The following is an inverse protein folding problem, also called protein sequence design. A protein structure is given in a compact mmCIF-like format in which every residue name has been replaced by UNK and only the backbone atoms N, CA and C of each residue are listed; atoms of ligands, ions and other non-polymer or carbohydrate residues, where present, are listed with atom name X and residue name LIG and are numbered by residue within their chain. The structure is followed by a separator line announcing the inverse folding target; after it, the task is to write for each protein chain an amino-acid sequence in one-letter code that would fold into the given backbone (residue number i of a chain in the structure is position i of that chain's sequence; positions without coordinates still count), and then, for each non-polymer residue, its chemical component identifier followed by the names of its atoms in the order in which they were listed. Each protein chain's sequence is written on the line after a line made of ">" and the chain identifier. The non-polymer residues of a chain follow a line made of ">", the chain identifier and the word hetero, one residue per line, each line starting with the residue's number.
data_IF_532336506221
#
_entry.id   IF_532336506221
#
_cell.length_a   1.000
_cell.length_b   1.000
_cell.length_c   1.000
_cell.angle_alpha   90.00
_cell.angle_beta   90.00
_cell.angle_gamma   90.00
#
_symmetry.space_group_name_H-M   'P 1'
#
loop_
_entity.id
_entity.type
_entity.pdbx_description
1 polymer ?
#
# COMPACT_ATOMS: atom_id res chain seq x y z
N UNK A 1 -28.00 -41.00 -17.47
CA UNK A 1 -27.35 -39.93 -16.56
C UNK A 1 -27.44 -40.62 -15.58
N UNK A 2 -26.60 -40.55 -13.72
CA UNK A 2 -26.97 -40.26 -12.91
C UNK A 2 -26.79 -38.86 -11.85
N UNK A 3 -27.56 -38.99 -11.51
CA UNK A 3 -27.88 -37.68 -10.83
C UNK A 3 -27.41 -38.06 -8.97
N UNK A 4 -25.83 -37.27 -8.61
CA UNK A 4 -25.01 -37.09 -7.51
C UNK A 4 -25.85 -35.73 -6.53
N UNK A 5 -26.48 -35.80 -6.01
CA UNK A 5 -27.21 -35.25 -4.75
C UNK A 5 -26.17 -35.31 -3.57
N UNK A 6 -24.98 -34.35 -3.44
CA UNK A 6 -24.10 -33.89 -2.37
C UNK A 6 -25.35 -33.23 -1.03
N UNK A 7 -25.37 -34.37 -0.14
CA UNK A 7 -25.71 -33.73 1.17
C UNK A 7 -25.31 -32.53 2.19
N UNK A 8 -25.27 -31.73 1.83
CA UNK A 8 -24.11 -30.92 2.99
C UNK A 8 -24.48 -30.92 4.58
N UNK A 9 -24.05 -32.37 4.98
CA UNK A 9 -24.23 -32.15 6.68
C UNK A 9 -23.47 -31.31 7.50
N UNK A 10 -24.65 -30.34 7.81
CA UNK A 10 -24.52 -29.33 8.90
C UNK A 10 -23.60 -30.29 10.82
N UNK A 11 -22.54 -29.84 10.77
CA UNK A 11 -22.29 -30.66 12.32
C UNK A 11 -22.56 -29.65 13.22
N UNK A 12 -24.19 -29.77 13.87
CA UNK A 12 -23.91 -28.90 14.88
C UNK A 12 -23.71 -29.36 16.17
N UNK A 13 -22.34 -28.75 16.88
CA UNK A 13 -21.80 -28.93 18.23
C UNK A 13 -22.27 -28.63 19.07
N UNK A 14 -22.85 -29.53 20.19
CA UNK A 14 -23.84 -29.33 21.20
C UNK A 14 -22.88 -29.39 22.61
N UNK A 15 -22.59 -28.07 22.96
CA UNK A 15 -21.95 -27.66 23.98
C UNK A 15 -22.87 -27.88 25.62
N UNK A 16 -22.71 -28.86 26.46
CA UNK A 16 -23.32 -29.09 27.82
C UNK A 16 -23.56 -28.28 28.98
N UNK A 17 -24.76 -27.95 29.63
CA UNK A 17 -24.92 -26.77 30.78
C UNK A 17 -24.57 -27.53 31.98
N UNK A 18 -23.93 -27.22 32.90
CA UNK A 18 -23.29 -26.87 34.23
C UNK A 18 -22.82 -25.79 34.84
N UNK A 19 -22.50 -25.30 36.07
CA UNK A 19 -23.75 -25.67 36.91
C UNK A 19 -23.41 -25.80 38.35
N UNK A 20 -23.12 -24.78 38.98
CA UNK A 20 -22.91 -24.28 40.17
C UNK A 20 -23.58 -23.21 40.52
N UNK A 21 -24.08 -22.82 42.44
CA UNK A 21 -24.43 -22.17 43.08
C UNK A 21 -23.58 -21.33 43.53
N UNK A 22 -24.49 -19.89 44.30
CA UNK A 22 -24.04 -19.45 45.71
C UNK A 22 -23.37 -18.03 45.15
N UNK A 23 -23.81 -16.50 45.79
CA UNK A 23 -25.01 -16.74 46.84
C UNK A 23 -25.17 -15.01 46.60
N UNK A 24 -26.34 -14.56 47.19
CA UNK A 24 -26.27 -13.23 47.35
C UNK A 24 -26.41 -12.51 48.59
N UNK A 25 -25.51 -11.77 48.47
CA UNK A 25 -25.68 -10.81 50.35
C UNK A 25 -26.02 -9.38 49.60
N UNK A 26 -26.87 -8.84 50.02
CA UNK A 26 -27.16 -7.16 49.78
C UNK A 26 -25.93 -6.21 50.97
N UNK A 27 -25.71 -5.22 50.31
CA UNK A 27 -24.81 -4.22 50.87
C UNK A 27 -25.65 -2.38 50.39
N UNK A 28 -25.79 -1.84 51.38
CA UNK A 28 -25.87 -1.08 50.78
C UNK A 28 -25.15 0.47 50.30
N UNK A 29 -25.85 1.56 50.51
CA UNK A 29 -25.27 3.04 49.68
C UNK A 29 -24.21 3.80 50.74
N UNK A 30 -23.32 4.13 50.69
CA UNK A 30 -23.41 5.26 51.34
C UNK A 30 -22.45 6.31 50.01
N UNK A 31 -23.04 7.91 50.15
CA UNK A 31 -22.65 8.96 49.38
C UNK A 31 -20.91 9.41 49.98
N UNK A 32 -20.04 10.01 49.04
CA UNK A 32 -19.18 10.70 49.45
C UNK A 32 -18.99 11.72 48.06
N UNK A 33 -19.24 13.13 47.97
CA UNK A 33 -18.53 14.14 46.74
C UNK A 33 -17.15 14.44 47.68
N UNK A 34 -16.39 14.34 46.63
CA UNK A 34 -14.80 15.80 46.71
C UNK A 34 -14.60 15.73 45.70
N UNK A 35 -15.01 17.76 45.37
CA UNK A 35 -13.86 18.13 44.37
C UNK A 35 -12.92 19.13 44.99
N UNK A 36 -11.83 19.56 44.14
CA UNK A 36 -11.20 20.72 44.28
C UNK A 36 -9.56 20.21 44.77
N UNK A 37 -8.52 20.64 44.68
CA UNK A 37 -8.02 21.41 43.86
C UNK A 37 -6.61 21.58 43.68
N UNK A 38 -6.00 22.41 42.98
CA UNK A 38 -4.89 22.78 42.61
C UNK A 38 -3.43 22.91 43.76
N UNK A 39 -2.48 22.42 42.90
CA UNK A 39 -1.04 22.84 42.99
C UNK A 39 -0.43 23.39 41.65
N UNK A 40 -0.25 24.71 41.88
CA UNK A 40 0.34 25.50 40.29
C UNK A 40 1.94 26.21 41.18
N UNK A 41 2.87 25.65 40.65
CA UNK A 41 4.28 26.53 40.82
C UNK A 41 4.90 26.47 40.03
N UNK A 42 5.08 27.97 39.66
CA UNK A 42 5.30 28.39 37.73
C UNK A 42 6.10 29.77 38.11
N UNK A 43 7.41 29.90 38.52
CA UNK A 43 8.70 30.92 38.34
C UNK A 43 10.31 30.12 38.17
N UNK A 44 11.28 30.66 37.94
CA UNK A 44 11.96 31.80 37.18
C UNK A 44 13.44 31.12 37.10
N UNK A 45 14.29 31.74 36.35
CA UNK A 45 13.79 32.17 34.72
C UNK A 45 15.97 31.54 34.28
N UNK A 46 16.11 31.98 32.94
CA UNK A 46 17.13 32.59 32.50
C UNK A 46 17.91 31.89 31.32
N UNK A 47 18.47 33.08 30.41
CA UNK A 47 19.14 32.62 28.86
C UNK A 47 18.64 31.55 27.65
N UNK A 48 17.84 32.43 26.48
CA UNK A 48 18.54 32.84 25.39
C UNK A 48 18.49 31.72 24.04
N UNK A 49 18.54 32.01 22.73
CA UNK A 49 18.14 30.86 21.78
C UNK A 49 19.36 30.98 21.07
N UNK A 50 19.33 30.62 19.23
CA UNK A 50 19.82 29.28 18.72
C UNK A 50 20.82 29.45 17.65
N UNK A 51 20.76 28.40 16.72
CA UNK A 51 22.22 28.25 15.87
C UNK A 51 22.76 27.36 16.06
N UNK A 52 23.63 26.37 14.96
CA UNK A 52 23.04 25.71 13.83
C UNK A 52 23.42 24.27 13.86
N UNK A 53 22.93 23.77 12.83
CA UNK A 53 22.89 22.30 12.37
C UNK A 53 22.98 22.41 10.88
N UNK A 54 23.93 21.81 10.12
CA UNK A 54 23.50 21.85 8.49
C UNK A 54 23.15 20.96 8.17
N UNK A 55 21.69 21.03 7.31
CA UNK A 55 21.29 19.81 6.10
C UNK A 55 21.10 20.67 4.92
N UNK A 56 22.48 19.78 3.88
CA UNK A 56 22.16 20.03 2.46
C UNK A 56 21.62 20.42 1.39
N UNK A 57 21.98 21.40 0.62
CA UNK A 57 21.87 21.98 -0.10
C UNK A 57 20.97 21.19 -1.38
N UNK A 58 19.45 21.75 -1.77
CA UNK A 58 18.79 21.43 -2.36
C UNK A 58 18.42 22.54 -3.59
N UNK A 59 18.79 22.18 -4.13
CA UNK A 59 19.31 23.22 -5.29
C UNK A 59 18.13 23.27 -5.73
N UNK A 60 17.09 24.44 -6.18
CA UNK A 60 15.75 24.65 -6.78
C UNK A 60 15.81 23.96 -8.55
N UNK A 61 14.66 23.41 -8.80
CA UNK A 61 14.76 23.11 -10.16
C UNK A 61 14.40 24.39 -10.52
N UNK A 62 15.28 24.88 -11.78
CA UNK A 62 15.07 25.42 -12.58
C UNK A 62 13.83 25.45 -13.84
N UNK A 63 12.66 25.99 -14.05
CA UNK A 63 11.43 25.75 -14.68
C UNK A 63 12.26 26.36 -16.43
N UNK A 64 12.54 25.84 -17.00
CA UNK A 64 13.24 26.07 -18.48
C UNK A 64 12.18 25.21 -19.49
N UNK A 65 11.07 25.65 -20.18
CA UNK A 65 11.34 26.10 -21.73
C UNK A 65 11.66 25.17 -22.61
N UNK A 66 11.05 24.01 -23.09
CA UNK A 66 10.79 23.21 -23.96
C UNK A 66 9.47 23.79 -25.26
N UNK A 67 9.39 23.08 -26.39
CA UNK A 67 9.52 24.28 -27.60
C UNK A 67 7.99 23.76 -28.49
N UNK A 68 8.13 24.96 -29.46
CA UNK A 68 7.32 24.76 -30.65
C UNK A 68 8.49 23.55 -31.55
N UNK A 69 8.04 22.82 -32.17
CA UNK A 69 6.79 23.23 -33.55
C UNK A 69 6.36 21.44 -34.00
N UNK A 70 5.74 21.69 -35.23
CA UNK A 70 4.98 21.89 -36.09
C UNK A 70 3.58 21.17 -36.40
N UNK A 71 2.38 22.09 -36.62
CA UNK A 71 1.48 21.97 -37.65
C UNK A 71 1.13 19.86 -38.63
N UNK A 72 -0.20 20.62 -38.40
CA UNK A 72 -1.38 20.05 -39.79
C UNK A 72 -1.12 18.66 -39.60
N UNK A 73 -2.66 18.10 -39.33
CA UNK A 73 -3.59 17.29 -40.32
C UNK A 73 -4.56 17.06 -40.17
N UNK A 74 -5.87 17.10 -41.00
CA UNK A 74 -7.56 17.13 -40.86
C UNK A 74 -8.02 16.29 -40.85
N UNK A 75 -9.06 16.09 -39.90
CA UNK A 75 -10.36 15.34 -40.13
C UNK A 75 -11.66 15.85 -39.22
N UNK A 76 -12.56 16.01 -39.81
CA UNK A 76 -14.39 16.32 -39.21
C UNK A 76 -14.57 15.26 -38.67
N UNK A 77 -16.03 14.82 -37.94
CA UNK A 77 -17.20 15.46 -38.60
C UNK A 77 -18.32 15.89 -37.87
N UNK A 78 -19.10 16.39 -38.56
CA UNK A 78 -20.96 16.41 -37.94
C UNK A 78 -21.33 17.10 -36.88
N UNK A 79 -22.27 17.81 -36.62
CA UNK A 79 -23.07 18.56 -36.34
C UNK A 79 -24.07 17.50 -35.29
N UNK A 80 -24.57 18.05 -34.02
CA UNK A 80 -26.14 18.17 -33.77
C UNK A 80 -26.86 19.67 -33.26
N UNK A 81 -27.88 19.54 -32.40
CA UNK A 81 -28.37 21.00 -33.49
C UNK A 81 -28.69 22.38 -32.38
N UNK A 82 -29.47 22.88 -32.97
CA UNK A 82 -29.68 24.29 -32.36
C UNK A 82 -31.16 24.00 -31.36
N UNK A 83 -30.52 25.31 -30.50
CA UNK A 83 -31.61 25.42 -28.89
C UNK A 83 -31.59 27.00 -29.04
N UNK A 84 -32.42 27.97 -30.19
CA UNK A 84 -32.88 29.45 -30.01
C UNK A 84 -32.38 30.12 -28.81
N UNK A 85 -32.31 31.47 -29.58
CA UNK A 85 -32.06 32.88 -29.05
C UNK A 85 -33.79 33.06 -29.31
N UNK A 86 -33.85 33.96 -27.79
CA UNK A 86 -35.21 34.68 -27.47
C UNK A 86 -34.93 35.69 -28.02
N UNK A 87 -36.30 36.06 -29.02
CA UNK A 87 -36.16 37.35 -30.35
C UNK A 87 -36.92 38.11 -29.51
N UNK A 88 -36.26 39.39 -29.04
CA UNK A 88 -37.18 40.22 -28.66
C UNK A 88 -37.35 41.48 -29.32
N UNK A 89 -39.14 41.18 -29.83
CA UNK A 89 -39.61 42.51 -30.87
C UNK A 89 -39.78 43.72 -30.12
N UNK A 90 -39.46 44.74 -30.99
CA UNK A 90 -39.55 46.06 -30.34
C UNK A 90 -41.33 46.62 -30.17
N UNK A 91 -41.23 47.44 -28.85
CA UNK A 91 -42.58 48.67 -29.17
C UNK A 91 -41.81 49.10 -28.25
N UNK A 92 -41.75 50.83 -29.15
CA UNK A 92 -41.86 51.72 -28.50
C UNK A 92 -43.61 52.35 -27.88
N UNK A 93 -43.28 52.93 -27.03
CA UNK A 93 -44.74 53.64 -26.81
C UNK A 93 -44.06 54.91 -25.44
N UNK A 94 -44.48 55.98 -25.47
CA UNK A 94 -44.71 57.43 -24.37
C UNK A 94 -43.26 57.45 -23.91
N UNK A 95 -42.71 59.01 -24.26
CA UNK A 95 -41.74 59.13 -23.59
C UNK A 95 -42.35 60.31 -22.31
N UNK A 96 -42.27 59.39 -21.52
CA UNK A 96 -42.57 60.18 -19.85
C UNK A 96 -42.19 59.27 -18.89
N UNK A 97 -42.87 58.37 -18.60
CA UNK A 97 -42.53 57.28 -17.48
C UNK A 97 -41.77 56.40 -17.53
N UNK A 98 -41.36 55.96 -19.08
CA UNK A 98 -40.00 55.40 -19.46
C UNK A 98 -38.57 55.55 -18.82
N UNK A 99 -38.33 56.84 -18.37
CA UNK A 99 -37.45 56.97 -17.39
C UNK A 99 -37.45 56.16 -16.62
N UNK A 100 -38.51 56.42 -15.36
CA UNK A 100 -38.41 55.76 -14.02
C UNK A 100 -38.30 54.55 -13.96
N UNK A 101 -39.27 53.70 -15.08
CA UNK A 101 -39.15 52.15 -15.74
C UNK A 101 -37.71 51.76 -16.23
N UNK A 102 -37.20 52.35 -16.87
CA UNK A 102 -36.15 52.10 -17.31
C UNK A 102 -34.60 52.45 -16.47
N UNK A 103 -34.67 53.32 -15.20
CA UNK A 103 -34.39 53.39 -14.38
C UNK A 103 -34.31 52.51 -12.82
N UNK A 104 -35.40 51.93 -12.98
CA UNK A 104 -36.10 50.52 -12.35
C UNK A 104 -35.50 49.52 -12.88
N UNK A 105 -35.47 49.15 -14.23
CA UNK A 105 -34.22 48.04 -14.41
C UNK A 105 -32.98 48.31 -14.62
N UNK A 106 -32.17 49.24 -14.99
CA UNK A 106 -30.90 49.45 -14.34
C UNK A 106 -30.80 49.43 -13.22
N UNK A 107 -31.44 49.67 -11.96
CA UNK A 107 -31.03 49.45 -10.74
C UNK A 107 -31.32 47.75 -10.55
N UNK A 108 -32.63 46.97 -11.12
CA UNK A 108 -32.53 45.47 -11.13
C UNK A 108 -31.41 44.80 -11.68
N UNK A 109 -31.10 45.31 -13.08
CA UNK A 109 -29.76 44.72 -13.74
C UNK A 109 -28.57 45.16 -12.97
N UNK A 110 -28.60 45.97 -12.16
CA UNK A 110 -27.18 46.24 -11.24
C UNK A 110 -27.33 45.49 -9.70
N UNK A 111 -28.45 45.24 -9.53
CA UNK A 111 -28.98 44.37 -8.32
C UNK A 111 -28.44 42.83 -8.75
N UNK A 112 -28.91 42.19 -9.85
CA UNK A 112 -27.84 40.88 -10.51
C UNK A 112 -27.02 40.93 -10.48
N UNK A 113 -26.08 41.55 -11.15
CA UNK A 113 -24.91 41.84 -11.22
C UNK A 113 -24.02 41.90 -10.15
N UNK A 114 -24.66 42.29 -8.93
CA UNK A 114 -23.87 42.29 -7.68
C UNK A 114 -24.16 41.01 -7.23
N UNK A 115 -25.58 40.16 -7.46
CA UNK A 115 -25.63 38.96 -6.58
C UNK A 115 -24.51 37.81 -7.57
N UNK A 116 -24.31 37.76 -8.97
CA UNK A 116 -23.59 37.21 -9.70
C UNK A 116 -22.56 37.34 -9.16
N UNK A 117 -21.44 38.83 -9.01
CA UNK A 117 -20.75 38.84 -8.58
C UNK A 117 -20.39 38.10 -6.59
N UNK A 118 -21.26 38.32 -5.90
CA UNK A 118 -21.09 37.79 -4.87
C UNK A 118 -21.62 36.20 -4.90
N UNK A 119 -22.29 35.81 -5.48
CA UNK A 119 -22.07 34.26 -5.56
C UNK A 119 -21.41 34.02 -6.69
N UNK A 120 -20.35 34.89 -6.96
CA UNK A 120 -19.03 34.00 -7.93
C UNK A 120 -17.98 34.17 -6.66
N UNK A 121 -17.49 35.38 -5.97
CA UNK A 121 -16.71 35.64 -4.72
C UNK A 121 -16.75 34.13 -3.84
N UNK A 122 -18.49 34.39 -3.45
CA UNK A 122 -18.21 32.78 -2.66
C UNK A 122 -18.39 31.54 -3.02
N UNK A 123 -18.26 30.84 -4.63
CA UNK A 123 -17.60 29.88 -5.14
C UNK A 123 -16.44 29.63 -4.88
N UNK A 124 -15.76 31.22 -5.41
CA UNK A 124 -14.07 30.95 -5.74
C UNK A 124 -13.62 30.49 -4.51
N UNK A 125 -14.37 31.46 -3.06
CA UNK A 125 -13.79 31.36 -1.59
C UNK A 125 -14.24 29.60 -1.16
N UNK A 126 -15.52 29.04 -1.43
CA UNK A 126 -15.63 27.57 -1.00
C UNK A 126 -14.93 26.54 -2.26
N UNK A 127 -14.27 26.99 -3.04
CA UNK A 127 -13.15 26.13 -4.13
C UNK A 127 -11.81 26.53 -3.10
N UNK A 128 -11.24 27.52 -2.89
CA UNK A 128 -9.79 27.48 -2.15
C UNK A 128 -10.25 26.53 -0.81
N UNK A 129 -11.11 27.18 0.21
CA UNK A 129 -11.71 26.52 0.90
C UNK A 129 -11.44 24.31 1.00
N UNK A 130 -12.75 24.27 -0.22
CA UNK A 130 -12.26 23.05 -0.29
C UNK A 130 -11.01 22.14 -0.73
N UNK A 131 -10.43 23.14 -1.66
CA UNK A 131 -8.53 22.82 -2.28
C UNK A 131 -7.45 22.76 -1.09
N UNK A 132 -7.99 23.87 -0.32
CA UNK A 132 -6.86 23.65 1.15
C UNK A 132 -7.18 22.20 1.78
N UNK A 133 -8.74 21.75 1.98
CA UNK A 133 -8.80 20.54 2.85
C UNK A 133 -8.42 19.42 1.96
N UNK A 134 -8.35 19.22 0.53
CA UNK A 134 -8.75 18.15 0.14
C UNK A 134 -6.74 18.35 -0.19
N UNK A 135 -5.86 19.22 0.13
CA UNK A 135 -4.47 19.11 -0.25
C UNK A 135 -4.36 18.96 1.52
N UNK A 136 -4.72 19.27 2.58
CA UNK A 136 -4.47 19.22 4.11
C UNK A 136 -5.71 17.09 4.81
N UNK A 137 -5.62 16.44 3.98
CA UNK A 137 -6.28 15.84 4.04
C UNK A 137 -5.11 14.07 3.76
N UNK A 138 -4.72 13.52 4.63
CA UNK A 138 -3.90 12.28 4.49
C UNK A 138 -4.55 11.04 3.69
N UNK A 139 -4.32 10.61 2.74
CA UNK A 139 -5.09 9.86 1.86
C UNK A 139 -4.54 8.89 2.68
N UNK A 140 -3.67 8.30 3.47
CA UNK A 140 -3.27 7.54 4.40
C UNK A 140 -4.49 7.13 5.95
N UNK A 141 -5.28 8.57 6.32
CA UNK A 141 -5.99 8.44 7.46
C UNK A 141 -7.41 8.38 6.74
N UNK A 142 -7.85 9.19 5.20
CA UNK A 142 -8.79 8.83 4.91
C UNK A 142 -9.42 7.03 4.53
N UNK A 143 -7.90 6.41 4.28
CA UNK A 143 -8.12 4.73 4.14
C UNK A 143 -8.16 3.94 5.51
N UNK A 144 -7.25 4.82 6.47
CA UNK A 144 -7.83 4.42 8.15
C UNK A 144 -9.32 4.88 8.50
N UNK A 145 -9.79 5.80 8.48
CA UNK A 145 -10.95 6.30 8.74
C UNK A 145 -12.17 4.99 7.44
N UNK A 146 -11.96 5.28 6.51
CA UNK A 146 -13.16 4.40 5.34
C UNK A 146 -13.02 2.91 6.32
N UNK A 147 -11.65 2.28 6.16
CA UNK A 147 -11.64 0.75 7.15
C UNK A 147 -12.46 0.85 8.55
N UNK A 148 -11.79 1.77 9.10
CA UNK A 148 -13.32 1.89 10.54
C UNK A 148 -14.20 1.65 10.51
N UNK A 149 -14.73 2.75 9.27
CA UNK A 149 -16.24 2.81 9.22
C UNK A 149 -16.94 1.91 8.72
N UNK A 150 -16.77 0.96 7.60
CA UNK A 150 -16.68 -0.51 7.28
C UNK A 150 -16.69 -1.90 7.71
N UNK A 151 -16.03 -1.53 9.19
CA UNK A 151 -15.87 -2.61 10.41
C UNK A 151 -16.92 -1.70 10.78
N UNK A 152 -17.55 -0.92 11.42
CA UNK A 152 -18.29 -0.45 12.09
C UNK A 152 -20.11 -0.62 11.44
N UNK A 153 -20.19 -0.14 10.04
CA UNK A 153 -21.34 -0.85 9.63
C UNK A 153 -21.33 -2.16 9.27
N UNK A 154 -20.53 -3.08 9.51
CA UNK A 154 -20.26 -4.41 9.65
C UNK A 154 -20.77 -5.19 10.80
N UNK A 155 -20.35 -4.37 11.60
CA UNK A 155 -20.82 -4.41 13.11
C UNK A 155 -21.84 -4.54 13.14
N UNK A 156 -22.85 -3.27 13.24
CA UNK A 156 -24.32 -2.60 13.58
C UNK A 156 -25.36 -3.64 12.75
N UNK A 157 -24.64 -3.49 11.32
CA UNK A 157 -25.96 -4.51 10.46
C UNK A 157 -25.58 -6.28 11.29
N UNK A 158 -24.67 -6.49 11.88
CA UNK A 158 -24.45 -7.86 12.78
C UNK A 158 -25.28 -7.71 13.60
N UNK A 159 -25.31 -6.51 14.15
CA UNK A 159 -25.96 -6.55 15.67
C UNK A 159 -27.65 -6.62 15.17
N UNK A 160 -28.29 -6.15 14.52
CA UNK A 160 -29.58 -5.57 13.88
C UNK A 160 -29.99 -7.02 13.23
N UNK A 161 -29.28 -7.57 12.35
CA UNK A 161 -29.67 -8.96 12.00
C UNK A 161 -29.79 -9.75 12.96
N UNK A 162 -29.09 -10.26 14.38
CA UNK A 162 -29.34 -10.98 15.51
C UNK A 162 -30.21 -10.35 16.56
N UNK A 163 -30.70 -8.92 16.46
CA UNK A 163 -32.02 -8.56 17.23
C UNK A 163 -32.87 -8.93 16.33
N UNK A 164 -32.78 -9.03 14.97
CA UNK A 164 -34.36 -9.07 14.33
C UNK A 164 -34.22 -10.64 13.91
N UNK A 165 -33.28 -11.62 15.01
CA UNK A 165 -33.41 -12.98 15.18
C UNK A 165 -32.98 -14.01 13.35
N UNK A 166 -32.39 -13.22 13.11
CA UNK A 166 -31.68 -13.52 11.85
C UNK A 166 -30.01 -14.09 11.93
N UNK A 167 -29.81 -15.28 11.02
CA UNK A 167 -28.77 -15.66 10.91
C UNK A 167 -27.90 -14.61 10.01
N UNK A 168 -26.62 -14.15 10.41
CA UNK A 168 -26.20 -12.89 9.80
C UNK A 168 -24.99 -13.60 8.72
N UNK A 169 -24.14 -14.75 9.51
CA UNK A 169 -23.58 -15.09 8.09
C UNK A 169 -23.62 -16.66 7.93
N UNK A 170 -25.15 -16.94 7.55
CA UNK A 170 -26.14 -17.41 6.21
C UNK A 170 -26.50 -16.47 5.90
N UNK A 171 -26.37 -15.26 6.14
CA UNK A 171 -27.58 -14.32 5.34
C UNK A 171 -25.93 -13.59 4.04
N UNK A 172 -24.83 -13.43 4.41
CA UNK A 172 -24.30 -12.98 3.99
C UNK A 172 -23.83 -14.15 2.98
N UNK A 173 -24.13 -15.47 3.14
CA UNK A 173 -23.32 -16.23 2.56
C UNK A 173 -24.46 -16.58 1.12
N UNK A 174 -25.57 -16.44 1.25
CA UNK A 174 -25.98 -16.29 -0.38
C UNK A 174 -25.84 -14.83 -1.02
N UNK A 175 -24.93 -13.62 -0.84
CA UNK A 175 -24.58 -12.75 -1.21
C UNK A 175 -23.30 -12.75 -1.85
N UNK A 176 -22.12 -14.36 -1.51
CA UNK A 176 -21.02 -14.69 -1.75
C UNK A 176 -21.46 -14.92 -3.77
N UNK A 177 -20.60 -14.37 -4.60
CA UNK A 177 -20.42 -14.50 -5.78
C UNK A 177 -19.55 -15.93 -6.11
N UNK A 178 -19.19 -16.66 -6.98
CA UNK A 178 -18.23 -17.85 -7.25
C UNK A 178 -16.81 -17.00 -7.77
N UNK A 179 -16.58 -16.04 -8.02
CA UNK A 179 -15.44 -14.51 -8.25
C UNK A 179 -14.88 -14.77 -6.71
N UNK A 180 -16.11 -14.03 -6.33
CA UNK A 180 -15.29 -14.21 -4.21
C UNK A 180 -14.91 -15.49 -3.97
N UNK A 181 -15.50 -16.20 -3.98
CA UNK A 181 -15.20 -17.43 -3.43
C UNK A 181 -13.37 -18.27 -4.53
N UNK A 182 -13.48 -18.33 -5.23
CA UNK A 182 -12.53 -18.56 -6.14
C UNK A 182 -11.24 -17.21 -6.00
N UNK A 183 -11.28 -16.41 -5.81
CA UNK A 183 -10.30 -15.09 -5.12
C UNK A 183 -9.96 -15.57 -3.89
N UNK A 184 -10.70 -16.12 -3.06
CA UNK A 184 -10.34 -16.40 -1.50
C UNK A 184 -9.98 -17.88 -1.16
N UNK A 185 -10.46 -18.58 -2.41
CA UNK A 185 -9.72 -20.01 -2.14
C UNK A 185 -7.73 -19.62 -3.06
N UNK A 186 -7.98 -18.86 -3.62
CA UNK A 186 -6.74 -18.87 -4.68
C UNK A 186 -5.69 -18.33 -3.70
N UNK A 187 -6.53 -17.10 -2.49
CA UNK A 187 -5.40 -16.24 -1.59
C UNK A 187 -5.19 -17.48 -0.35
N UNK A 188 -6.21 -18.15 0.18
CA UNK A 188 -5.46 -19.07 0.97
C UNK A 188 -4.97 -20.19 0.63
N UNK A 189 -4.59 -20.96 -0.50
CA UNK A 189 -3.75 -21.68 -1.08
C UNK A 189 -2.57 -20.78 -1.03
N UNK A 190 -2.32 -19.91 -1.49
CA UNK A 190 -0.92 -19.25 -1.77
C UNK A 190 -0.90 -18.74 0.07
N UNK A 191 -1.56 -18.59 0.88
CA UNK A 191 -1.37 -18.38 2.15
C UNK A 191 -0.63 -19.78 2.55
N UNK A 192 -1.49 -21.05 2.19
CA UNK A 192 -0.64 -22.26 2.31
C UNK A 192 0.37 -22.95 1.84
N UNK A 193 0.83 -22.35 0.60
CA UNK A 193 1.72 -22.64 -0.07
C UNK A 193 2.98 -21.89 0.74
N UNK A 194 2.98 -20.32 0.79
CA UNK A 194 3.93 -20.01 1.64
C UNK A 194 4.50 -19.85 3.36
N UNK A 195 3.46 -21.25 3.31
CA UNK A 195 3.60 -21.30 5.00
C UNK A 195 4.64 -23.12 4.61
N UNK A 196 4.31 -23.55 4.14
CA UNK A 196 5.24 -24.74 3.69
C UNK A 196 6.27 -24.51 3.38
N UNK A 197 6.50 -23.64 2.61
CA UNK A 197 8.02 -22.92 1.81
C UNK A 197 8.94 -22.20 2.86
N UNK A 198 8.36 -22.09 3.84
CA UNK A 198 8.78 -21.38 5.35
C UNK A 198 9.76 -22.48 6.05
N UNK A 199 9.90 -24.01 5.69
CA UNK A 199 10.53 -25.30 5.54
C UNK A 199 12.09 -25.40 5.24
N UNK A 200 12.70 -25.23 5.53
CA UNK A 200 13.83 -25.82 4.97
C UNK A 200 13.60 -27.26 4.50
N UNK A 201 13.75 -27.78 3.15
CA UNK A 201 13.36 -28.70 2.58
C UNK A 201 15.03 -29.38 1.41
N UNK A 202 15.11 -28.13 0.78
CA UNK A 202 17.07 -28.38 -0.35
C UNK A 202 17.44 -26.84 -0.17
N UNK A 203 18.79 -27.35 -0.43
CA UNK A 203 19.71 -26.34 -0.66
C UNK A 203 19.30 -25.72 -1.82
N UNK A 204 19.10 -26.19 -3.22
CA UNK A 204 18.48 -25.99 -4.36
C UNK A 204 17.52 -24.98 -4.10
N UNK A 205 16.75 -24.96 -3.39
CA UNK A 205 15.20 -24.49 -3.17
C UNK A 205 15.51 -23.23 -2.27
N UNK A 206 16.71 -23.45 -1.42
CA UNK A 206 16.79 -22.14 -0.59
C UNK A 206 17.81 -20.76 -1.31
N UNK A 207 18.51 -21.71 -2.28
CA UNK A 207 19.31 -20.83 -2.96
C UNK A 207 19.03 -20.36 -4.08
N UNK A 208 17.68 -20.57 -4.93
CA UNK A 208 16.60 -20.21 -5.42
C UNK A 208 15.61 -19.01 -4.64
N UNK A 209 15.40 -19.50 -3.58
CA UNK A 209 14.34 -18.23 -2.19
C UNK A 209 15.18 -17.24 -2.09
N UNK A 210 16.79 -17.21 -1.61
CA UNK A 210 17.93 -16.20 -2.06
C UNK A 210 18.09 -15.32 -2.91
N UNK A 211 18.02 -16.03 -4.55
CA UNK A 211 18.11 -15.32 -5.54
C UNK A 211 17.20 -14.96 -6.11
N UNK A 212 15.69 -15.45 -6.01
CA UNK A 212 14.36 -14.90 -6.02
C UNK A 212 13.98 -13.22 -5.20
N UNK A 213 14.76 -13.38 -4.03
CA UNK A 213 14.97 -11.96 -3.22
C UNK A 213 15.68 -11.11 -3.66
N UNK A 214 17.38 -11.41 -3.87
CA UNK A 214 18.21 -10.76 -4.49
C UNK A 214 17.58 -10.11 -6.15
N UNK A 215 17.29 -10.85 -6.68
CA UNK A 215 16.48 -10.17 -7.83
C UNK A 215 15.22 -8.62 -8.29
N UNK A 216 14.84 -9.09 -6.68
CA UNK A 216 13.73 -8.09 -6.25
C UNK A 216 14.00 -6.69 -5.58
N UNK A 217 15.68 -7.04 -4.55
CA UNK A 217 16.44 -6.25 -4.34
C UNK A 217 16.48 -5.27 -5.06
N UNK A 218 17.33 -5.91 -6.01
CA UNK A 218 18.51 -5.28 -7.13
C UNK A 218 17.66 -4.02 -8.41
N UNK A 219 18.49 -3.06 -8.38
CA UNK A 219 17.84 -1.94 -9.21
C UNK A 219 19.15 -1.61 -10.21
N UNK A 220 18.31 -1.55 -11.36
CA UNK A 220 18.89 -1.12 -12.54
C UNK A 220 19.07 -0.30 -12.80
N UNK A 221 20.32 0.29 -13.33
CA UNK A 221 20.38 1.63 -13.63
C UNK A 221 20.35 1.53 -15.61
N UNK A 222 19.00 1.96 -15.36
CA UNK A 222 18.79 1.87 -17.03
C UNK A 222 19.43 2.94 -18.15
N UNK A 223 19.09 4.57 -17.44
CA UNK A 223 20.84 5.41 -18.30
C UNK A 223 21.73 4.86 -18.71
N UNK A 224 23.05 4.38 -17.60
CA UNK A 224 23.76 3.85 -18.15
C UNK A 224 23.79 2.66 -18.94
N UNK A 225 22.67 1.56 -18.61
CA UNK A 225 22.56 0.47 -19.61
C UNK A 225 21.60 1.26 -21.48
N UNK A 226 21.26 2.32 -21.58
CA UNK A 226 20.77 3.07 -22.51
C UNK A 226 22.52 3.79 -23.07
N UNK A 227 23.46 4.42 -22.76
CA UNK A 227 24.91 4.85 -23.11
C UNK A 227 25.50 3.58 -23.43
N UNK A 228 25.54 2.88 -22.79
CA UNK A 228 26.23 1.15 -23.23
C UNK A 228 25.83 0.96 -24.22
N UNK A 229 24.41 0.54 -24.27
CA UNK A 229 23.55 0.12 -25.90
C UNK A 229 23.86 0.97 -26.98
N UNK A 230 23.93 2.52 -26.55
CA UNK A 230 24.13 3.41 -27.67
C UNK A 230 25.74 2.86 -28.45
N UNK A 231 26.69 3.17 -27.05
CA UNK A 231 28.23 3.13 -27.65
C UNK A 231 28.61 1.64 -28.15
N UNK A 232 27.56 0.32 -28.01
CA UNK A 232 28.03 -0.17 -28.46
C UNK A 232 27.29 -0.41 -30.24
N UNK A 233 26.09 0.27 -30.34
CA UNK A 233 25.67 0.13 -31.49
C UNK A 233 26.85 0.94 -32.24
N UNK A 234 26.89 2.14 -32.00
CA UNK A 234 28.03 2.92 -33.03
C UNK A 234 29.33 2.52 -33.54
N UNK A 235 29.73 1.40 -32.19
CA UNK A 235 30.97 0.66 -32.43
C UNK A 235 30.74 -0.23 -33.36
N UNK A 236 29.48 -1.43 -33.68
CA UNK A 236 29.12 -1.78 -34.41
C UNK A 236 28.86 -1.25 -35.96
N UNK A 237 28.51 -0.22 -36.22
CA UNK A 237 28.13 0.61 -37.32
C UNK A 237 29.36 1.20 -37.54
N UNK A 238 30.65 1.27 -36.41
CA UNK A 238 31.97 1.54 -37.37
C UNK A 238 32.97 0.84 -37.86
N UNK A 239 32.92 -0.67 -37.69
CA UNK A 239 33.37 -1.88 -38.18
C UNK A 239 32.34 -2.06 -39.12
N UNK A 240 31.16 -1.71 -39.35
CA UNK A 240 30.56 -2.38 -40.26
C UNK A 240 29.88 -3.34 -40.53
N UNK A 241 29.52 -4.33 -39.38
CA UNK A 241 29.15 -5.00 -38.54
C UNK A 241 27.28 -5.46 -38.56
N UNK A 242 26.85 -4.29 -38.45
CA UNK A 242 25.55 -4.24 -38.74
C UNK A 242 24.56 -4.99 -39.84
N UNK A 243 24.22 -6.24 -39.85
CA UNK A 243 23.19 -6.75 -41.37
C UNK A 243 21.69 -6.30 -41.03
N UNK A 244 21.66 -5.53 -42.03
CA UNK A 244 20.55 -5.38 -42.02
C UNK A 244 19.41 -6.19 -42.99
N UNK A 245 18.70 -6.89 -41.79
CA UNK A 245 17.81 -7.66 -42.07
C UNK A 245 16.20 -6.91 -42.19
N UNK A 246 15.92 -8.18 -43.45
CA UNK A 246 14.40 -6.94 -44.07
C UNK A 246 13.47 -8.70 -43.60
N UNK A 247 12.80 -7.69 -42.65
CA UNK A 247 11.73 -8.73 -41.90
C UNK A 247 10.71 -9.49 -42.91
N UNK A 248 10.05 -10.08 -42.47
CA UNK A 248 8.67 -10.85 -43.58
C UNK A 248 8.00 -9.24 -43.73
N UNK A 249 7.45 -8.73 -43.17
CA UNK A 249 6.44 -8.16 -42.83
C UNK A 249 7.00 -6.47 -43.01
N UNK A 250 8.25 -6.36 -44.07
CA UNK A 250 8.91 -5.34 -44.67
C UNK A 250 9.74 -4.48 -43.64
N UNK A 251 9.48 -4.41 -42.47
CA UNK A 251 10.26 -3.54 -41.63
C UNK A 251 11.79 -3.94 -41.72
N UNK A 252 13.55 -3.55 -41.59
CA UNK A 252 14.08 -3.21 -41.86
C UNK A 252 14.74 -3.19 -40.51
N UNK A 253 15.82 -4.33 -39.92
CA UNK A 253 15.85 -4.34 -38.63
C UNK A 253 17.43 -4.16 -38.92
N UNK A 254 18.05 -4.00 -38.05
CA UNK A 254 19.95 -4.02 -37.78
C UNK A 254 19.78 -5.17 -36.82
N UNK A 255 20.84 -5.91 -36.94
CA UNK A 255 21.02 -7.02 -36.04
C UNK A 255 22.73 -7.07 -35.97
N UNK A 256 23.01 -7.05 -34.75
CA UNK A 256 24.17 -7.34 -34.65
C UNK A 256 25.13 -8.64 -34.90
N UNK A 257 25.36 -8.63 -35.93
CA UNK A 257 26.10 -10.32 -36.76
C UNK A 257 27.11 -10.81 -35.66
N UNK A 258 27.92 -9.98 -34.99
CA UNK A 258 29.15 -10.37 -34.04
C UNK A 258 28.68 -10.70 -32.58
N UNK A 259 27.40 -10.01 -31.93
CA UNK A 259 26.99 -10.15 -30.71
C UNK A 259 27.58 -9.10 -29.46
N UNK A 260 27.92 -8.05 -30.59
CA UNK A 260 29.31 -7.14 -29.67
C UNK A 260 28.19 -6.42 -28.41
N UNK A 261 26.90 -6.47 -28.48
CA UNK A 261 25.98 -6.18 -27.56
C UNK A 261 25.25 -7.20 -27.24
N UNK A 262 24.43 -7.72 -28.03
CA UNK A 262 23.68 -9.04 -27.92
C UNK A 262 24.38 -10.43 -28.05
N UNK A 263 24.96 -10.59 -27.12
CA UNK A 263 25.73 -12.05 -26.84
C UNK A 263 25.46 -13.23 -27.14
N UNK A 264 25.68 -13.29 -28.41
CA UNK A 264 25.40 -15.11 -29.24
C UNK A 264 26.43 -15.85 -28.38
N UNK A 265 26.01 -17.35 -28.81
CA UNK A 265 26.47 -18.28 -28.22
C UNK A 265 28.21 -18.38 -28.48
N UNK A 266 29.02 -18.16 -29.24
CA UNK A 266 29.49 -17.80 -30.41
C UNK A 266 30.77 -16.83 -29.60
N UNK A 267 29.94 -15.34 -29.29
CA UNK A 267 30.61 -14.15 -29.16
C UNK A 267 31.43 -13.87 -27.79
N UNK A 268 32.56 -13.68 -28.20
CA UNK A 268 33.46 -14.02 -27.58
C UNK A 268 33.90 -12.58 -26.30
N UNK A 269 32.75 -11.53 -26.85
CA UNK A 269 33.37 -10.05 -26.57
C UNK A 269 33.62 -9.91 -24.70
N UNK A 270 32.61 -10.57 -24.04
CA UNK A 270 32.34 -10.56 -22.57
C UNK A 270 33.79 -10.71 -21.63
N UNK A 271 34.83 -10.75 -22.55
CA UNK A 271 36.17 -11.23 -22.07
C UNK A 271 36.58 -9.68 -21.48
N UNK A 272 36.44 -9.07 -22.46
CA UNK A 272 37.40 -7.73 -22.34
C UNK A 272 36.55 -6.74 -21.55
N UNK A 273 35.11 -6.94 -20.70
CA UNK A 273 34.51 -6.19 -20.10
C UNK A 273 35.32 -5.91 -18.77
N UNK A 274 35.51 -5.05 -18.49
CA UNK A 274 35.88 -3.99 -17.28
C UNK A 274 35.21 -3.39 -16.57
N UNK A 275 34.43 -3.85 -15.70
CA UNK A 275 33.06 -2.89 -15.04
C UNK A 275 33.73 -1.95 -14.25
N UNK A 276 33.53 -0.62 -14.12
CA UNK A 276 33.44 0.53 -13.43
C UNK A 276 33.89 0.46 -12.09
N UNK A 277 34.75 1.02 -11.06
CA UNK A 277 34.65 0.31 -9.99
C UNK A 277 33.49 0.20 -9.19
N UNK A 278 32.83 1.99 -9.48
CA UNK A 278 31.65 1.60 -8.43
C UNK A 278 30.52 0.97 -8.65
N UNK A 279 30.58 0.49 -9.69
CA UNK A 279 29.50 -1.09 -9.53
C UNK A 279 29.81 -1.99 -8.87
N UNK A 280 31.57 -2.43 -9.18
CA UNK A 280 32.64 -3.31 -7.86
C UNK A 280 31.78 -3.22 -6.50
N UNK A 281 31.78 -1.70 -6.06
CA UNK A 281 31.98 -1.34 -5.00
C UNK A 281 30.54 -1.42 -4.33
N UNK A 282 29.25 -1.36 -5.70
CA UNK A 282 28.06 -1.64 -4.99
C UNK A 282 27.59 -3.37 -4.66
N UNK A 283 28.57 -4.38 -5.85
CA UNK A 283 28.42 -5.18 -5.65
C UNK A 283 28.98 -5.45 -4.32
N UNK A 284 30.04 -4.98 -3.62
CA UNK A 284 30.56 -5.75 -2.69
C UNK A 284 29.36 -5.29 -1.24
N UNK A 285 28.72 -4.06 -1.36
CA UNK A 285 27.91 -3.76 -0.18
C UNK A 285 26.63 -4.33 -0.26
N UNK A 286 26.12 -4.65 -0.99
CA UNK A 286 25.33 -5.78 -1.08
C UNK A 286 25.87 -7.10 -0.61
N UNK A 287 26.56 -7.39 -1.02
CA UNK A 287 27.22 -8.81 -0.49
C UNK A 287 26.87 -8.62 0.76
N UNK A 288 27.86 -7.22 1.36
CA UNK A 288 27.72 -7.20 2.89
C UNK A 288 26.83 -7.35 3.84
N UNK A 289 25.67 -6.52 2.93
CA UNK A 289 24.50 -6.00 3.20
C UNK A 289 23.35 -7.67 3.98
N UNK A 290 23.90 -8.58 3.27
CA UNK A 290 23.15 -9.88 2.78
C UNK A 290 23.48 -10.77 4.25
N UNK A 291 24.84 -10.51 4.38
CA UNK A 291 25.73 -11.28 5.22
C UNK A 291 25.43 -10.72 6.74
N UNK A 292 24.89 -9.06 6.86
CA UNK A 292 24.96 -8.74 7.79
C UNK A 292 23.21 -8.97 8.54
N UNK A 293 22.53 -9.03 7.50
CA UNK A 293 20.69 -9.40 7.91
C UNK A 293 20.78 -11.15 7.77
N UNK A 294 21.83 -11.70 7.82
CA UNK A 294 21.96 -13.24 7.90
C UNK A 294 22.67 -13.22 9.41
N UNK A 295 23.64 -12.19 10.06
CA UNK A 295 24.02 -12.18 10.99
C UNK A 295 23.39 -11.50 12.39
N UNK A 296 22.63 -10.86 11.87
CA UNK A 296 21.03 -10.19 12.58
C UNK A 296 20.30 -11.30 13.18
N UNK A 297 19.65 -12.10 11.94
CA UNK A 297 18.45 -13.31 12.40
C UNK A 297 19.26 -14.43 13.32
N UNK A 298 20.35 -14.34 13.28
CA UNK A 298 21.41 -15.48 13.55
C UNK A 298 21.26 -14.96 15.26
N UNK A 299 21.34 -13.67 15.34
CA UNK A 299 21.79 -12.70 16.83
C UNK A 299 20.51 -12.91 17.62
N UNK A 300 19.21 -12.59 16.61
CA UNK A 300 17.84 -12.61 17.36
C UNK A 300 16.97 -13.46 17.65
N UNK A 301 17.64 -14.89 16.56
CA UNK A 301 17.45 -16.25 17.55
C UNK A 301 18.60 -16.88 18.72
N UNK A 302 19.05 -15.83 19.14
CA UNK A 302 19.67 -16.03 20.44
C UNK A 302 19.30 -15.11 21.06
N UNK A 303 18.54 -14.07 21.26
CA UNK A 303 17.88 -13.57 22.03
C UNK A 303 17.04 -13.54 23.26
N UNK A 304 17.28 -12.83 24.33
CA UNK A 304 17.03 -13.24 26.13
C UNK A 304 16.04 -14.36 26.43
N UNK A 305 16.45 -15.23 27.04
CA UNK A 305 15.73 -16.08 27.77
C UNK A 305 15.49 -15.67 29.41
N UNK A 306 14.04 -14.97 29.46
CA UNK A 306 13.10 -14.70 30.34
C UNK A 306 12.43 -16.50 30.94
N UNK A 307 13.12 -17.77 30.56
CA UNK A 307 12.61 -18.71 30.66
C UNK A 307 13.72 -19.32 31.82
N UNK A 308 13.29 -20.17 32.89
CA UNK A 308 13.78 -20.99 33.56
C UNK A 308 15.18 -21.47 33.76
N UNK A 309 16.13 -21.25 34.05
CA UNK A 309 18.04 -21.52 33.34
C UNK A 309 18.34 -23.14 33.96
N UNK A 310 17.43 -24.27 33.08
CA UNK A 310 18.00 -25.77 32.57
C UNK A 310 19.01 -25.71 32.79
N UNK A 311 19.95 -24.94 32.44
CA UNK A 311 21.36 -25.16 32.35
C UNK A 311 23.00 -24.44 32.79
N UNK A 312 24.11 -25.40 32.90
CA UNK A 312 24.61 -24.82 33.95
C UNK A 312 26.28 -24.01 32.94
N UNK A 313 26.27 -24.22 31.66
CA UNK A 313 27.28 -23.77 30.30
C UNK A 313 25.91 -23.44 29.09
N UNK A 314 27.14 -22.91 28.20
CA UNK A 314 26.11 -22.55 26.55
C UNK A 314 26.24 -24.02 25.55
N UNK A 315 26.98 -25.49 26.22
CA UNK A 315 27.29 -26.61 25.18
C UNK A 315 25.73 -27.18 26.01
N UNK A 316 25.35 -27.08 27.35
CA UNK A 316 24.51 -27.70 27.76
C UNK A 316 23.23 -26.94 27.19
N UNK A 317 22.92 -26.00 27.19
CA UNK A 317 21.60 -24.78 26.64
C UNK A 317 21.32 -26.08 25.21
N UNK A 318 22.65 -25.42 24.38
CA UNK A 318 22.53 -25.40 23.19
C UNK A 318 21.89 -27.32 22.63
N UNK A 319 22.12 -27.95 23.74
CA UNK A 319 21.87 -29.62 24.01
C UNK A 319 20.40 -29.96 24.77
N UNK A 320 20.12 -28.93 25.55
CA UNK A 320 18.80 -28.99 26.07
C UNK A 320 17.91 -28.01 25.15
N UNK A 321 18.03 -27.18 24.34
CA UNK A 321 17.14 -26.58 23.19
C UNK A 321 17.56 -28.00 22.08
N UNK A 322 18.00 -28.84 21.87
CA UNK A 322 18.39 -30.08 20.74
C UNK A 322 17.08 -31.11 21.09
N UNK A 323 16.98 -31.45 22.46
CA UNK A 323 16.14 -32.22 23.59
C UNK A 323 14.99 -31.77 23.29
N UNK A 324 14.67 -30.50 23.52
CA UNK A 324 12.89 -30.39 23.56
C UNK A 324 12.62 -30.01 22.43
N UNK A 325 13.19 -29.72 21.26
CA UNK A 325 12.72 -29.71 19.67
C UNK A 325 12.90 -31.15 19.65
N UNK A 326 12.62 -32.35 19.64
CA UNK A 326 12.92 -33.74 19.42
C UNK A 326 11.64 -34.34 20.68
N UNK A 327 11.60 -33.74 21.90
CA UNK A 327 11.17 -34.92 22.99
C UNK A 327 10.08 -33.94 23.90
N UNK A 328 10.24 -32.91 23.85
CA UNK A 328 8.87 -31.48 24.40
C UNK A 328 7.35 -31.98 23.95
N UNK A 329 7.05 -32.55 22.95
CA UNK A 329 6.30 -33.11 21.92
C UNK A 329 5.46 -34.56 22.94
N UNK A 330 6.13 -35.30 23.50
CA UNK A 330 5.90 -36.49 24.20
C UNK A 330 6.40 -36.53 25.49
N UNK A 331 6.97 -35.49 26.26
CA UNK A 331 7.43 -35.44 27.73
C UNK A 331 6.46 -34.29 28.02
N UNK A 332 5.52 -33.30 27.81
CA UNK A 332 4.61 -32.41 28.06
C UNK A 332 3.83 -32.50 29.11
N UNK A 333 2.90 -33.81 28.92
CA UNK A 333 2.61 -34.23 30.71
C UNK A 333 3.30 -34.50 31.77
N UNK A 334 4.60 -34.90 31.35
CA UNK A 334 5.57 -35.32 32.07
C UNK A 334 6.15 -33.80 33.32
N UNK A 335 6.27 -32.66 31.95
CA UNK A 335 6.87 -31.62 32.30
C UNK A 335 5.61 -30.84 33.07
N UNK A 336 4.23 -30.99 32.78
CA UNK A 336 3.35 -30.43 33.15
C UNK A 336 2.94 -30.81 34.75
N UNK A 337 2.89 -32.00 34.50
CA UNK A 337 3.41 -32.51 36.39
C UNK A 337 4.26 -32.77 37.06
N UNK A 338 5.39 -31.74 36.82
CA UNK A 338 6.48 -31.51 37.40
C UNK A 338 6.17 -29.98 37.80
N UNK A 339 5.46 -29.08 37.29
CA UNK A 339 5.16 -28.02 37.01
C UNK A 339 3.98 -27.94 37.99
N UNK A 340 3.22 -28.80 38.08
CA UNK A 340 1.58 -28.94 38.94
C UNK A 340 2.59 -29.46 40.55
N UNK A 341 3.53 -29.98 40.71
CA UNK A 341 3.89 -30.52 41.73
C UNK A 341 3.97 -31.83 42.09
N UNK A 342 4.39 -32.65 40.79
CA UNK A 342 4.80 -34.22 40.93
C UNK A 342 3.36 -34.68 41.73
N UNK A 343 2.04 -34.41 41.43
CA UNK A 343 0.98 -34.90 41.64
C UNK A 343 0.42 -35.78 40.24
N UNK A 344 0.21 -37.54 40.46
CA UNK A 344 -0.32 -38.05 39.19
C UNK A 344 -1.20 -37.62 38.99
#
# INVERSE_FOLDING_TARGET
>A
MRRTTHEWRCLGAAVRKGGVKGGLKCGRLDRSMTLSSQILIKTLLIASPPYPAEHENKRPLKKEAAPDHPEQTETAPENPPAAEEPTTTEKKDDDGDAAANSASERLQRFKALQARAKSGAERNMKETAAETQRLATDPSLLNNLSRKHAFASHNLLKADTEAAGEDFERKRAWDWTVDESEKWDRRLEKKQRHRDDVAFQDYTQDARKVYDRQMRELQPNLEAYEQDKIAAIEKAAANGDLEIVETADGEMIAVDKNGSFYSTADSTGFTDNKPDRAAVDRLVTDLRKAEEVRLKKRKERRGDEEADVTYINEKNKQFNQKLSRFYNKYTTEIRDSFERGTMI
#
